data_IF_933778755630
#
_entry.id   IF_933778755630
#
_cell.length_a   1.000
_cell.length_b   1.000
_cell.length_c   1.000
_cell.angle_alpha   90.00
_cell.angle_beta   90.00
_cell.angle_gamma   90.00
#
_symmetry.space_group_name_H-M   'P 1'
#
loop_
_entity.id
_entity.type
_entity.pdbx_description
1 polymer ?
#
# COMPACT_ATOMS: atom_id res chain seq x y z
N UNK A 1 -21.36 -11.16 -34.42
CA UNK A 1 -20.79 -11.50 -33.72
C UNK A 1 -20.07 -10.36 -32.28
N UNK A 2 -19.66 -10.45 -30.99
CA UNK A 2 -19.12 -9.39 -30.39
C UNK A 2 -18.06 -9.24 -30.19
N UNK A 3 -17.76 -8.01 -30.03
CA UNK A 3 -16.35 -7.68 -29.94
C UNK A 3 -16.16 -7.49 -28.62
N UNK A 4 -14.76 -7.93 -27.73
CA UNK A 4 -14.47 -7.46 -26.62
C UNK A 4 -13.45 -6.76 -26.64
N UNK A 5 -13.53 -5.66 -25.60
CA UNK A 5 -12.81 -4.86 -25.27
C UNK A 5 -12.54 -4.87 -24.12
N UNK A 6 -10.93 -4.00 -24.06
CA UNK A 6 -10.83 -4.44 -22.43
C UNK A 6 -10.74 -2.49 -22.16
N UNK A 7 -12.00 -2.49 -21.03
CA UNK A 7 -12.49 -1.27 -20.26
C UNK A 7 -11.78 -1.13 -19.69
N UNK A 8 -10.88 -1.65 -18.78
CA UNK A 8 -9.98 -1.29 -17.67
C UNK A 8 -8.67 -2.12 -17.95
N UNK A 9 -7.19 -1.77 -17.69
CA UNK A 9 -5.96 -1.72 -17.72
C UNK A 9 -5.51 -1.41 -16.27
N UNK A 10 -4.87 -2.02 -15.41
CA UNK A 10 -4.33 -1.93 -14.49
C UNK A 10 -2.72 -2.23 -14.96
N UNK A 11 -1.87 -1.22 -14.55
CA UNK A 11 -0.30 -1.69 -14.81
C UNK A 11 0.35 -0.51 -13.65
N UNK A 12 1.07 -1.40 -12.77
CA UNK A 12 1.64 -1.70 -11.87
C UNK A 12 3.16 -1.90 -11.23
N UNK A 13 4.30 -1.24 -10.39
CA UNK A 13 5.14 -2.37 -10.14
C UNK A 13 5.26 -1.89 -8.33
N UNK A 14 5.85 -2.83 -8.06
CA UNK A 14 5.23 -3.23 -6.36
C UNK A 14 6.76 -3.70 -6.14
N UNK A 15 7.85 -2.74 -4.55
CA UNK A 15 8.53 -2.69 -4.09
C UNK A 15 8.41 -3.06 -3.17
N UNK A 16 9.48 -3.80 -2.06
CA UNK A 16 8.61 -4.25 -0.73
C UNK A 16 10.70 -4.39 -0.33
N UNK A 17 10.34 -4.05 1.02
CA UNK A 17 11.44 -3.98 1.88
C UNK A 17 11.25 -4.30 2.97
N UNK A 18 11.97 -4.98 3.83
CA UNK A 18 12.16 -4.97 5.39
C UNK A 18 12.55 -4.46 6.01
N UNK A 19 11.74 -3.97 7.38
CA UNK A 19 12.11 -3.16 8.16
C UNK A 19 12.37 -3.56 9.45
N UNK A 20 13.42 -3.73 10.04
CA UNK A 20 13.40 -4.08 11.41
C UNK A 20 13.91 -2.57 12.65
N UNK A 21 12.69 -2.31 13.27
CA UNK A 21 12.20 -1.54 13.96
C UNK A 21 12.92 -2.16 15.87
N UNK A 22 13.47 -2.41 16.19
CA UNK A 22 13.91 -2.45 17.72
C UNK A 22 13.49 -4.78 17.40
N UNK A 23 12.56 -5.10 18.09
CA UNK A 23 12.02 -5.60 18.44
C UNK A 23 10.52 -6.29 16.87
N UNK A 24 10.70 -5.25 16.08
CA UNK A 24 9.14 -5.36 15.50
C UNK A 24 10.09 -5.80 13.50
N UNK A 25 9.33 -6.14 12.80
CA UNK A 25 9.69 -6.42 11.41
C UNK A 25 8.40 -6.12 10.92
N UNK A 26 8.31 -5.47 10.09
CA UNK A 26 7.87 -4.52 9.06
C UNK A 26 8.21 -4.47 7.44
N UNK A 27 7.40 -5.10 6.75
CA UNK A 27 7.49 -5.35 5.72
C UNK A 27 6.61 -4.16 5.21
N UNK A 28 7.29 -3.21 4.32
CA UNK A 28 7.11 -2.17 3.40
C UNK A 28 6.68 -1.79 1.91
N UNK A 29 5.83 -2.29 1.28
CA UNK A 29 5.12 -2.28 0.24
C UNK A 29 5.33 -1.12 -0.72
N UNK A 30 5.56 -0.14 -1.91
CA UNK A 30 5.55 0.28 -2.47
C UNK A 30 4.83 -0.10 -3.57
N UNK A 31 3.38 0.81 -4.43
CA UNK A 31 3.31 0.46 -5.33
C UNK A 31 3.26 1.49 -6.48
N UNK A 32 3.99 1.78 -7.17
CA UNK A 32 3.12 2.92 -8.19
C UNK A 32 3.12 2.56 -9.73
N UNK A 33 2.15 2.97 -10.34
CA UNK A 33 1.40 2.80 -11.82
C UNK A 33 0.51 3.72 -12.16
N UNK A 34 -0.55 2.76 -12.69
CA UNK A 34 -1.55 3.54 -12.97
C UNK A 34 -2.68 2.93 -13.89
N UNK A 35 -3.41 3.41 -13.55
CA UNK A 35 -5.25 2.34 -14.37
C UNK A 35 -5.50 3.23 -15.67
N UNK A 36 -5.79 2.15 -16.36
CA UNK A 36 -6.13 3.05 -17.68
C UNK A 36 -7.90 2.47 -18.01
N UNK A 37 -8.59 3.53 -18.29
CA UNK A 37 -9.64 3.19 -18.27
C UNK A 37 -10.75 4.31 -18.88
N UNK A 38 -11.15 3.61 -20.70
CA UNK A 38 -12.18 4.88 -21.70
C UNK A 38 -11.02 5.79 -21.66
N UNK A 39 -9.81 5.79 -22.49
CA UNK A 39 -8.90 6.85 -22.60
C UNK A 39 -8.30 7.90 -21.38
N UNK A 40 -8.33 7.30 -20.03
CA UNK A 40 -8.72 8.12 -19.18
C UNK A 40 -7.19 7.18 -18.31
N UNK A 41 -6.60 7.84 -17.71
CA UNK A 41 -5.51 7.26 -16.70
C UNK A 41 -5.48 7.72 -15.38
N UNK A 42 -5.55 7.23 -14.32
CA UNK A 42 -5.36 7.39 -12.96
C UNK A 42 -4.16 6.58 -12.12
N UNK A 43 -3.29 7.65 -11.41
CA UNK A 43 -2.15 6.99 -11.14
C UNK A 43 -2.51 6.71 -9.97
N UNK A 44 -2.05 5.52 -9.73
CA UNK A 44 -1.92 4.52 -8.31
C UNK A 44 -0.54 4.64 -8.04
N UNK A 45 -0.18 5.54 -6.44
CA UNK A 45 0.60 5.37 -5.35
C UNK A 45 0.26 5.27 -4.40
N UNK A 46 0.76 3.78 -3.79
CA UNK A 46 0.12 3.11 -1.93
C UNK A 46 1.13 2.94 -1.68
N UNK A 47 1.05 2.87 -0.42
CA UNK A 47 2.04 2.60 0.66
C UNK A 47 1.66 1.32 1.53
N UNK A 48 1.84 0.12 1.82
CA UNK A 48 1.25 -0.77 2.52
C UNK A 48 2.31 -1.17 3.73
N UNK A 49 2.30 -1.11 4.84
CA UNK A 49 2.78 -1.53 5.80
C UNK A 49 2.16 -2.66 6.46
N UNK A 50 3.12 -4.03 6.57
CA UNK A 50 2.40 -5.01 7.27
C UNK A 50 3.55 -5.52 8.37
N UNK A 51 2.75 -5.48 9.46
CA UNK A 51 3.87 -6.15 10.57
C UNK A 51 3.56 -8.05 10.33
N UNK A 52 5.24 -8.38 10.14
CA UNK A 52 5.65 -9.20 10.51
C UNK A 52 5.87 -10.16 12.07
N UNK A 53 6.48 -9.34 12.48
CA UNK A 53 6.72 -9.79 13.83
C UNK A 53 6.76 -8.40 14.88
N UNK A 54 6.39 -8.57 15.79
CA UNK A 54 6.27 -7.36 16.72
C UNK A 54 5.04 -7.31 17.49
N UNK A 55 5.27 -5.22 17.83
CA UNK A 55 3.53 -4.73 18.18
C UNK A 55 2.83 -4.06 17.43
N UNK A 56 1.91 -3.86 17.37
CA UNK A 56 1.21 -3.43 16.58
C UNK A 56 1.50 -2.07 16.37
N UNK A 57 1.83 -1.58 17.59
CA UNK A 57 2.09 -0.21 17.61
C UNK A 57 3.49 0.39 17.56
N UNK A 58 4.51 -0.72 16.58
CA UNK A 58 5.63 -0.11 15.81
C UNK A 58 4.69 0.30 14.13
N UNK A 59 3.95 -0.46 13.80
CA UNK A 59 3.20 -0.03 12.56
C UNK A 59 2.81 1.22 12.73
N UNK A 60 1.88 1.51 13.91
CA UNK A 60 1.34 2.87 13.82
C UNK A 60 2.15 3.75 13.64
N UNK A 61 3.38 3.56 14.92
CA UNK A 61 4.14 5.05 14.75
C UNK A 61 4.86 5.52 13.37
N UNK A 62 5.39 3.91 12.57
CA UNK A 62 5.60 4.18 11.41
C UNK A 62 4.44 4.98 10.27
N UNK A 63 3.28 4.49 10.06
CA UNK A 63 2.62 5.22 9.71
C UNK A 63 2.42 6.56 9.56
N UNK A 64 1.99 6.65 11.53
CA UNK A 64 1.99 8.01 11.20
C UNK A 64 3.14 8.88 10.98
N UNK A 65 4.49 8.69 11.67
CA UNK A 65 5.70 9.05 10.74
C UNK A 65 5.95 9.20 9.30
N UNK A 66 5.23 8.48 8.87
CA UNK A 66 5.55 8.93 6.94
C UNK A 66 3.99 9.78 6.56
N UNK A 67 2.87 9.92 7.58
CA UNK A 67 1.91 10.83 7.28
C UNK A 67 2.12 11.52 7.04
N UNK A 68 3.06 12.36 8.58
CA UNK A 68 3.16 13.83 8.89
C UNK A 68 4.88 14.14 7.78
N UNK A 69 5.61 12.98 7.30
CA UNK A 69 6.81 13.33 5.97
C UNK A 69 6.29 13.62 4.90
N UNK A 70 5.49 13.05 4.52
CA UNK A 70 4.61 12.88 2.98
C UNK A 70 3.44 13.19 3.00
N UNK A 71 2.92 13.71 1.84
CA UNK A 71 1.59 13.95 1.31
C UNK A 71 0.46 12.42 1.09
N UNK A 72 0.82 11.57 2.37
CA UNK A 72 0.12 10.45 2.01
C UNK A 72 -1.30 10.55 3.09
N UNK A 73 -2.36 9.95 2.59
CA UNK A 73 -4.02 9.72 3.28
C UNK A 73 -3.97 7.95 3.66
N UNK A 74 -4.24 7.71 5.15
CA UNK A 74 -4.65 6.62 5.00
C UNK A 74 -6.03 5.88 4.20
N UNK A 75 -5.48 5.06 3.51
CA UNK A 75 -6.33 4.09 2.62
C UNK A 75 -7.37 3.48 3.46
N UNK A 76 -8.62 3.36 4.08
CA UNK A 76 -9.33 2.48 5.16
C UNK A 76 -8.85 2.20 6.42
N UNK A 77 -9.24 1.37 6.88
CA UNK A 77 -8.80 0.95 8.26
C UNK A 77 -7.92 -0.05 7.83
N UNK A 78 -7.11 -0.02 9.21
CA UNK A 78 -6.13 -1.30 8.80
C UNK A 78 -6.74 -2.31 9.32
N UNK A 79 -5.85 -3.48 8.79
CA UNK A 79 -6.81 -5.14 8.32
C UNK A 79 -5.45 -5.80 9.31
N UNK A 80 -6.51 -6.99 9.51
CA UNK A 80 -5.98 -7.96 10.19
C UNK A 80 -5.80 -9.11 9.20
N UNK A 81 -5.06 -9.99 8.33
CA UNK A 81 -5.02 -10.94 7.87
C UNK A 81 -4.01 -11.64 8.78
N UNK A 82 -4.14 -13.00 8.77
CA UNK A 82 -3.65 -13.94 9.71
C UNK A 82 -3.17 -13.68 11.13
N UNK A 83 -3.76 -13.19 11.31
CA UNK A 83 -2.90 -12.51 12.93
C UNK A 83 -2.07 -11.11 12.39
N UNK A 84 -2.22 -10.77 11.36
CA UNK A 84 -1.22 -9.62 11.13
C UNK A 84 -1.41 -8.74 10.68
N UNK A 85 -1.16 -7.16 10.99
CA UNK A 85 -1.47 -5.99 10.74
C UNK A 85 -1.48 -5.38 9.65
N UNK A 86 -1.97 -5.02 9.07
CA UNK A 86 -1.70 -4.31 7.73
C UNK A 86 -2.23 -2.90 7.24
N UNK A 87 -1.45 -1.72 6.98
CA UNK A 87 -2.44 -0.78 6.73
C UNK A 87 -1.54 0.16 5.17
N UNK A 88 -2.28 0.13 5.46
CA UNK A 88 -2.60 1.00 3.58
C UNK A 88 -2.98 2.67 3.50
N UNK A 89 -1.94 3.05 2.75
CA UNK A 89 -1.81 4.52 2.84
C UNK A 89 -1.28 5.03 0.64
N UNK A 90 -2.70 5.98 0.66
CA UNK A 90 -2.24 6.62 -0.62
C UNK A 90 -1.83 8.01 -0.68
N UNK A 91 -1.36 8.23 -2.15
CA UNK A 91 -0.55 9.44 -2.45
C UNK A 91 -2.01 10.06 -3.29
#
# INVERSE_FOLDING_TARGET
>A
PFRLQNIMETMFTREKMLLQLEDNLIEVAIDCGFVRANNHNAPIKEVELELLEGKVEAVKTLGSSLLDKFPLELSGKSKFARGLEISKMVL
#
